data_IF_639347925449
#
_entry.id   IF_639347925449
#
_cell.length_a   1.000
_cell.length_b   1.000
_cell.length_c   1.000
_cell.angle_alpha   90.00
_cell.angle_beta   90.00
_cell.angle_gamma   90.00
#
_symmetry.space_group_name_H-M   'P 1'
#
loop_
_entity.id
_entity.type
_entity.pdbx_description
1 polymer ?
#
# COMPACT_ATOMS: atom_id res chain seq x y z
N UNK A 1 7.25 -10.91 20.04
CA UNK A 1 7.92 -9.79 19.75
C UNK A 1 8.62 -8.93 20.43
N UNK A 2 9.83 -8.23 20.02
CA UNK A 2 10.53 -7.49 20.80
C UNK A 2 10.48 -6.00 20.13
N UNK A 3 9.97 -5.21 21.48
CA UNK A 3 10.42 -3.45 21.06
C UNK A 3 11.15 -2.86 21.41
N UNK A 4 11.80 -2.52 20.04
CA UNK A 4 12.62 -1.05 20.37
C UNK A 4 12.67 0.72 19.97
N UNK A 5 12.93 1.68 20.44
CA UNK A 5 12.78 2.76 20.37
C UNK A 5 13.93 3.05 19.12
N UNK A 6 13.87 4.02 18.38
CA UNK A 6 14.50 4.59 17.36
C UNK A 6 14.70 5.47 16.91
N UNK A 7 15.70 6.20 17.40
CA UNK A 7 15.90 7.81 17.07
C UNK A 7 15.79 8.53 16.11
N UNK A 8 14.98 9.51 15.59
CA UNK A 8 14.04 10.13 14.69
C UNK A 8 15.61 10.73 13.94
N UNK A 9 16.87 11.39 14.72
CA UNK A 9 17.67 12.14 14.50
C UNK A 9 18.57 11.48 14.12
N UNK A 10 18.73 10.12 14.34
CA UNK A 10 20.27 9.61 14.58
C UNK A 10 20.37 8.78 12.92
N UNK A 11 18.91 8.26 12.42
CA UNK A 11 18.93 7.85 11.39
C UNK A 11 19.36 8.09 9.57
N UNK A 12 20.21 7.56 8.89
CA UNK A 12 20.09 7.51 7.81
C UNK A 12 18.72 7.43 7.41
N UNK A 13 18.34 7.78 6.22
CA UNK A 13 16.95 7.98 5.55
C UNK A 13 16.37 6.93 5.65
N UNK A 14 15.60 6.51 7.22
CA UNK A 14 14.43 5.54 7.13
C UNK A 14 13.32 5.90 6.10
N UNK A 15 12.50 4.56 5.73
CA UNK A 15 11.61 4.94 4.57
C UNK A 15 12.39 5.17 3.03
N UNK A 16 13.29 4.33 2.85
CA UNK A 16 13.87 3.82 1.50
C UNK A 16 12.85 3.03 0.83
N UNK A 17 12.44 3.20 -0.56
CA UNK A 17 11.75 2.15 -1.30
C UNK A 17 12.50 1.95 -2.71
N UNK A 18 11.87 0.90 -2.86
CA UNK A 18 12.87 -0.12 -4.32
C UNK A 18 14.24 -0.36 -4.12
N UNK A 19 14.27 -1.40 -3.09
CA UNK A 19 15.84 -1.42 -2.47
C UNK A 19 16.45 -3.10 -3.20
N UNK A 20 16.58 -2.56 -4.27
CA UNK A 20 17.01 -3.50 -5.37
C UNK A 20 18.11 -4.68 -4.96
N UNK A 21 19.04 -4.38 -3.90
CA UNK A 21 19.97 -5.05 -3.15
C UNK A 21 19.57 -6.12 -2.09
N UNK A 22 18.04 -6.11 -2.02
CA UNK A 22 17.44 -7.31 -1.15
C UNK A 22 15.98 -8.02 -1.68
N UNK A 23 15.78 -7.75 -2.92
CA UNK A 23 14.41 -7.92 -3.46
C UNK A 23 15.21 -9.95 -3.87
N UNK A 24 13.67 -10.04 -3.60
CA UNK A 24 14.13 -12.00 -3.86
C UNK A 24 13.97 -12.28 -5.91
N UNK A 25 14.41 -11.06 -6.57
CA UNK A 25 14.47 -11.04 -8.08
C UNK A 25 15.49 -10.03 -8.00
N UNK A 26 16.82 -10.99 -9.04
CA UNK A 26 17.66 -9.86 -9.61
C UNK A 26 17.57 -10.18 -11.11
N UNK A 27 18.06 -9.07 -11.57
CA UNK A 27 18.96 -9.13 -13.30
C UNK A 27 20.41 -9.71 -13.21
N UNK A 28 21.21 -10.66 -13.36
CA UNK A 28 22.38 -11.26 -13.72
C UNK A 28 22.78 -11.52 -15.02
N UNK A 29 23.82 -10.60 -15.58
CA UNK A 29 24.34 -10.57 -16.87
C UNK A 29 22.69 -10.67 -18.24
N UNK A 30 21.74 -10.05 -17.97
CA UNK A 30 20.18 -10.35 -18.49
C UNK A 30 19.49 -11.70 -17.95
N UNK A 31 19.95 -12.64 -17.15
CA UNK A 31 19.19 -13.53 -16.93
C UNK A 31 18.22 -13.55 -15.54
N UNK A 32 16.98 -13.15 -15.19
CA UNK A 32 16.27 -12.95 -14.55
C UNK A 32 16.47 -14.07 -13.57
N UNK A 33 16.67 -14.02 -12.45
CA UNK A 33 16.76 -15.06 -11.38
C UNK A 33 15.61 -14.66 -9.93
N UNK A 34 15.27 -16.08 -9.60
CA UNK A 34 14.05 -15.36 -8.89
C UNK A 34 13.67 -16.58 -7.37
N UNK A 35 13.96 -16.14 -6.31
CA UNK A 35 13.60 -16.74 -5.66
C UNK A 35 12.85 -17.64 -5.14
N UNK A 36 12.60 -18.62 -4.77
CA UNK A 36 11.35 -19.92 -4.99
C UNK A 36 10.59 -19.71 -4.08
N UNK A 37 10.94 -19.23 -2.78
CA UNK A 37 9.53 -18.87 -1.91
C UNK A 37 8.96 -17.61 -2.23
N UNK A 38 9.49 -16.73 -3.01
CA UNK A 38 9.14 -15.57 -3.45
C UNK A 38 8.11 -16.16 -4.76
N UNK A 39 8.92 -16.87 -5.91
CA UNK A 39 8.04 -17.47 -7.04
C UNK A 39 6.65 -18.16 -5.97
N UNK A 40 6.66 -18.85 -5.34
CA UNK A 40 5.61 -20.08 -4.70
C UNK A 40 4.51 -18.63 -4.43
N UNK A 41 4.98 -17.97 -3.86
CA UNK A 41 4.07 -16.60 -3.35
C UNK A 41 3.23 -15.70 -4.49
N UNK A 42 3.86 -15.94 -5.36
CA UNK A 42 3.01 -15.05 -6.24
C UNK A 42 1.81 -15.54 -6.92
N UNK A 43 0.60 -15.06 -6.64
CA UNK A 43 -0.45 -14.91 -7.67
C UNK A 43 -0.51 -15.82 -9.10
N UNK A 44 -1.40 -16.26 -9.78
CA UNK A 44 -1.19 -17.75 -10.71
C UNK A 44 -1.48 -16.81 -11.89
N UNK A 45 -1.98 -15.35 -11.77
CA UNK A 45 -1.67 -14.40 -13.05
C UNK A 45 -0.24 -14.09 -13.35
N UNK A 46 0.78 -14.47 -11.92
CA UNK A 46 2.12 -13.55 -12.41
C UNK A 46 2.86 -14.58 -12.82
N UNK A 47 2.79 -16.18 -11.81
CA UNK A 47 2.86 -17.04 -12.38
C UNK A 47 2.87 -17.46 -14.07
N UNK A 48 1.68 -17.82 -14.43
CA UNK A 48 1.73 -18.13 -15.66
C UNK A 48 2.15 -17.26 -16.47
N UNK A 49 2.58 -15.67 -16.49
CA UNK A 49 3.65 -15.00 -17.29
C UNK A 49 5.09 -15.53 -17.01
N UNK A 50 5.51 -15.79 -15.41
CA UNK A 50 6.89 -16.41 -15.42
C UNK A 50 7.18 -17.30 -16.13
N UNK A 51 5.99 -18.70 -16.04
CA UNK A 51 6.29 -19.90 -16.91
C UNK A 51 6.45 -19.99 -18.08
N UNK A 52 6.42 -18.72 -19.16
CA UNK A 52 6.07 -18.86 -20.69
C UNK A 52 7.41 -18.01 -20.98
N UNK A 53 8.77 -17.60 -19.77
CA UNK A 53 9.58 -16.85 -19.77
C UNK A 53 10.80 -17.92 -19.78
N UNK A 54 10.38 -18.79 -19.06
CA UNK A 54 11.68 -19.62 -18.49
C UNK A 54 12.80 -19.00 -17.58
N UNK A 55 12.28 -18.05 -16.58
CA UNK A 55 12.94 -18.33 -16.02
C UNK A 55 13.86 -18.68 -14.76
N UNK A 56 15.14 -18.26 -14.46
CA UNK A 56 15.69 -19.25 -13.49
C UNK A 56 15.13 -19.32 -11.78
N UNK A 57 14.54 -20.49 -11.37
CA UNK A 57 14.26 -20.31 -10.07
C UNK A 57 15.31 -20.93 -9.10
N UNK A 58 15.72 -19.87 -8.23
CA UNK A 58 16.74 -20.95 -7.53
C UNK A 58 16.23 -20.99 -5.52
N UNK A 59 16.51 -22.25 -5.19
CA UNK A 59 16.40 -21.78 -3.74
C UNK A 59 17.32 -21.30 -2.73
N UNK A 60 18.68 -21.17 -3.23
CA UNK A 60 20.11 -20.88 -2.40
C UNK A 60 19.59 -18.66 -3.05
N UNK A 61 19.30 -18.20 -2.42
CA UNK A 61 19.86 -16.42 -2.46
C UNK A 61 20.03 -15.80 -1.75
N UNK A 62 21.57 -15.40 -1.78
CA UNK A 62 22.20 -14.36 -0.58
C UNK A 62 21.71 -13.30 -0.88
N UNK A 63 21.52 -12.63 0.79
CA UNK A 63 21.12 -11.37 0.60
C UNK A 63 22.23 -10.38 1.57
N UNK A 64 22.43 -9.47 1.77
CA UNK A 64 22.28 -8.38 0.09
C UNK A 64 22.69 -8.71 -0.59
N UNK A 65 22.67 -8.40 -2.18
CA UNK A 65 23.35 -8.66 -3.32
C UNK A 65 23.53 -7.06 -3.78
N UNK A 66 24.73 -7.11 -4.52
CA UNK A 66 25.24 -6.26 -5.12
C UNK A 66 24.13 -5.63 -6.15
N UNK A 67 23.68 -4.78 -6.31
CA UNK A 67 22.24 -4.06 -6.77
C UNK A 67 22.94 -3.88 -8.36
N UNK A 68 22.15 -4.46 -9.15
CA UNK A 68 22.47 -4.11 -10.49
C UNK A 68 21.19 -3.22 -10.74
N UNK A 69 21.72 -2.62 -11.99
CA UNK A 69 20.45 -1.51 -12.80
C UNK A 69 19.60 -2.25 -13.38
N UNK A 70 18.15 -2.97 -13.37
CA UNK A 70 17.81 -3.70 -14.36
C UNK A 70 17.78 -3.12 -15.88
N UNK A 71 18.09 -3.54 -16.53
CA UNK A 71 18.07 -2.96 -18.08
C UNK A 71 17.68 -4.41 -19.01
N UNK A 72 16.49 -5.02 -18.79
CA UNK A 72 15.28 -5.73 -19.41
C UNK A 72 14.25 -5.15 -19.25
N UNK A 73 13.31 -4.67 -20.72
CA UNK A 73 12.22 -5.33 -20.48
C UNK A 73 11.51 -6.21 -19.76
N UNK A 74 12.05 -7.24 -19.64
CA UNK A 74 11.71 -8.71 -18.72
C UNK A 74 11.42 -8.21 -17.70
N UNK A 75 12.52 -7.93 -16.99
CA UNK A 75 12.43 -7.26 -15.24
C UNK A 75 11.39 -6.21 -14.83
N UNK A 76 11.20 -5.23 -15.95
CA UNK A 76 10.29 -3.91 -15.60
C UNK A 76 9.01 -4.64 -15.66
N UNK A 77 8.43 -5.56 -16.56
CA UNK A 77 6.88 -5.97 -16.67
C UNK A 77 6.74 -7.45 -15.72
N UNK A 78 7.93 -7.78 -15.14
CA UNK A 78 7.89 -8.62 -13.96
C UNK A 78 7.15 -7.78 -13.06
N UNK A 79 7.78 -6.86 -12.41
CA UNK A 79 7.62 -5.59 -11.04
C UNK A 79 6.73 -5.46 -11.49
N UNK A 80 6.18 -4.85 -12.31
CA UNK A 80 4.80 -4.18 -12.48
C UNK A 80 3.59 -5.61 -12.65
N UNK A 81 3.56 -6.36 -13.21
CA UNK A 81 3.00 -7.99 -12.69
C UNK A 81 2.49 -8.07 -11.60
N UNK A 82 3.75 -8.07 -10.61
CA UNK A 82 4.12 -8.28 -9.11
C UNK A 82 3.21 -6.97 -8.27
N UNK A 83 3.63 -5.75 -8.87
CA UNK A 83 2.77 -5.02 -8.19
C UNK A 83 1.03 -4.67 -8.86
N UNK A 84 0.68 -5.07 -9.77
CA UNK A 84 -0.50 -5.37 -9.89
C UNK A 84 -1.53 -6.50 -9.44
N UNK A 85 -0.34 -7.28 -8.86
CA UNK A 85 -0.54 -8.47 -8.05
C UNK A 85 -1.63 -8.31 -6.31
N UNK A 86 -1.15 -7.06 -6.10
CA UNK A 86 -1.26 -5.97 -4.98
C UNK A 86 -2.93 -4.72 -5.05
N UNK A 87 -3.19 -5.01 -6.42
CA UNK A 87 -4.19 -3.95 -6.84
C UNK A 87 -5.44 -4.18 -5.15
N UNK A 88 -6.38 -3.29 -4.89
CA UNK A 88 -7.30 -3.75 -4.13
C UNK A 88 -8.60 -4.45 -4.45
N UNK A 89 -8.99 -4.54 -5.65
CA UNK A 89 -9.91 -5.16 -6.49
C UNK A 89 -9.87 -6.28 -6.17
N UNK A 90 -8.45 -7.12 -6.27
CA UNK A 90 -8.02 -8.65 -5.79
C UNK A 90 -8.52 -9.17 -4.00
N UNK A 91 -8.00 -8.23 -3.42
CA UNK A 91 -8.13 -8.89 -1.89
C UNK A 91 -9.23 -7.91 -1.02
N UNK A 92 -9.97 -7.06 -1.82
CA UNK A 92 -11.30 -6.58 -1.29
C UNK A 92 -12.49 -7.17 -0.33
N UNK A 93 -12.17 -8.26 -0.05
CA UNK A 93 -13.21 -9.10 1.12
C UNK A 93 -13.15 -8.69 1.82
N UNK A 94 -14.86 -8.67 2.89
CA UNK A 94 -14.99 -7.93 4.02
C UNK A 94 -14.07 -8.47 5.24
N UNK A 95 -13.61 -9.46 5.17
CA UNK A 95 -13.17 -10.44 6.34
C UNK A 95 -11.64 -9.65 6.12
N UNK A 96 -10.98 -9.44 4.78
CA UNK A 96 -9.93 -9.31 5.00
C UNK A 96 -9.15 -7.45 4.88
N UNK A 97 -9.62 -6.58 4.19
CA UNK A 97 -9.81 -5.31 4.15
C UNK A 97 -10.88 -4.44 4.01
N UNK A 98 -12.25 -5.26 5.09
CA UNK A 98 -13.12 -4.37 5.40
C UNK A 98 -14.46 -4.09 4.31
N UNK A 99 -15.65 -3.89 5.00
CA UNK A 99 -16.65 -3.45 3.50
C UNK A 99 -16.04 -2.05 3.04
N UNK A 100 -15.98 -2.11 1.69
CA UNK A 100 -15.48 -1.23 0.83
C UNK A 100 -16.43 -1.44 -0.20
N UNK A 101 -17.31 0.13 -1.10
CA UNK A 101 -18.02 -0.15 -2.35
C UNK A 101 -16.76 0.00 -3.11
N UNK A 102 -16.80 -1.02 -4.19
CA UNK A 102 -15.94 -0.31 -5.68
C UNK A 102 -16.49 0.18 -7.05
N UNK A 103 -16.76 0.93 -7.21
CA UNK A 103 -17.33 1.65 -8.36
C UNK A 103 -16.19 1.65 -9.60
N UNK A 104 -16.69 1.17 -10.64
CA UNK A 104 -15.79 0.69 -11.44
C UNK A 104 -15.74 2.06 -12.35
N UNK A 105 -14.70 2.38 -13.08
CA UNK A 105 -14.59 3.26 -14.17
C UNK A 105 -14.44 3.25 -15.71
N UNK A 106 -15.01 3.18 -16.18
CA UNK A 106 -15.39 2.48 -17.71
C UNK A 106 -13.85 3.23 -18.38
N UNK A 107 -12.86 2.75 -19.11
CA UNK A 107 -11.98 3.28 -19.67
C UNK A 107 -12.35 4.19 -20.85
N UNK A 108 -13.55 4.09 -21.24
CA UNK A 108 -13.86 5.37 -22.10
C UNK A 108 -14.31 6.75 -21.33
N UNK A 109 -14.77 6.47 -20.20
CA UNK A 109 -14.84 7.80 -19.08
C UNK A 109 -13.33 8.43 -18.22
N UNK A 110 -12.51 7.07 -18.15
CA UNK A 110 -11.28 7.32 -17.53
C UNK A 110 -10.25 9.06 -18.24
N UNK A 111 -10.40 8.78 -19.61
CA UNK A 111 -9.78 9.74 -20.34
C UNK A 111 -10.43 11.45 -20.00
N UNK A 112 -11.99 11.51 -20.01
CA UNK A 112 -12.52 12.22 -19.66
C UNK A 112 -12.55 12.66 -18.30
N UNK A 113 -12.25 12.05 -17.07
CA UNK A 113 -12.10 12.26 -16.07
C UNK A 113 -10.53 12.93 -15.81
N UNK A 114 -9.85 12.44 -16.67
CA UNK A 114 -8.11 13.40 -16.83
C UNK A 114 -8.41 14.45 -17.04
N UNK A 115 -9.02 14.49 -18.52
CA UNK A 115 -9.28 15.52 -18.68
C UNK A 115 -9.74 17.11 -17.67
N UNK A 116 -11.07 16.80 -16.84
CA UNK A 116 -11.44 16.97 -15.77
C UNK A 116 -10.70 17.78 -15.04
N UNK A 117 -9.99 16.64 -14.58
CA UNK A 117 -9.21 16.59 -13.36
C UNK A 117 -7.92 17.80 -13.71
N UNK A 118 -7.13 17.80 -15.12
CA UNK A 118 -6.31 18.96 -15.48
C UNK A 118 -7.31 20.28 -15.83
N UNK A 119 -8.46 20.16 -16.25
CA UNK A 119 -9.11 21.49 -16.37
C UNK A 119 -8.51 22.27 -14.92
N UNK A 120 -9.58 21.25 -13.77
CA UNK A 120 -9.74 22.22 -12.26
C UNK A 120 -8.78 22.44 -11.85
N UNK A 121 -7.05 21.76 -11.81
CA UNK A 121 -6.02 22.00 -11.34
C UNK A 121 -5.27 23.15 -12.43
N UNK A 122 -5.62 23.57 -13.33
CA UNK A 122 -5.56 24.83 -13.64
C UNK A 122 -6.32 25.95 -13.66
N UNK A 123 -7.17 25.54 -13.25
CA UNK A 123 -8.00 26.46 -13.09
C UNK A 123 -9.01 27.19 -11.39
N UNK A 124 -9.39 26.18 -10.94
CA UNK A 124 -9.60 25.88 -9.64
C UNK A 124 -11.16 25.96 -10.05
N UNK A 125 -11.62 25.70 -10.93
CA UNK A 125 -13.07 25.25 -11.12
C UNK A 125 -13.83 24.41 -10.26
N UNK A 126 -15.33 24.40 -9.51
CA UNK A 126 -15.49 23.70 -8.97
C UNK A 126 -16.02 22.26 -9.85
N UNK A 127 -16.25 21.24 -9.46
CA UNK A 127 -17.05 19.77 -9.75
C UNK A 127 -18.17 20.39 -10.67
N UNK A 128 -19.58 21.25 -9.90
CA UNK A 128 -20.61 21.35 -10.50
C UNK A 128 -20.67 22.27 -12.33
N UNK A 129 -19.27 22.57 -12.32
CA UNK A 129 -19.27 23.13 -13.69
C UNK A 129 -18.87 22.00 -14.26
N UNK A 130 -19.04 20.58 -14.54
CA UNK A 130 -18.64 19.78 -15.24
C UNK A 130 -19.66 18.95 -15.06
N UNK A 131 -20.72 18.88 -14.58
CA UNK A 131 -21.78 17.90 -14.04
C UNK A 131 -22.66 17.47 -15.42
N UNK A 132 -22.42 18.21 -16.43
CA UNK A 132 -23.02 17.64 -17.74
C UNK A 132 -21.87 17.05 -18.95
N UNK A 133 -20.58 16.29 -18.49
CA UNK A 133 -19.84 15.60 -18.61
C UNK A 133 -20.56 14.44 -19.00
N UNK A 134 -19.82 13.35 -19.86
CA UNK A 134 -20.34 12.55 -20.06
C UNK A 134 -19.74 11.27 -18.76
N UNK A 135 -18.53 11.29 -18.40
CA UNK A 135 -18.12 10.74 -17.21
C UNK A 135 -18.74 11.11 -15.39
N UNK A 136 -19.17 12.22 -15.23
CA UNK A 136 -19.68 12.64 -14.36
C UNK A 136 -20.82 12.32 -14.00
N UNK A 137 -22.05 12.46 -15.36
CA UNK A 137 -23.30 11.78 -15.22
C UNK A 137 -23.57 10.44 -15.51
N UNK A 138 -22.40 9.65 -15.64
CA UNK A 138 -22.36 7.92 -15.26
C UNK A 138 -21.99 8.30 -13.75
N UNK A 139 -21.17 8.34 -13.29
CA UNK A 139 -20.40 8.28 -12.04
C UNK A 139 -20.80 8.80 -11.15
N UNK A 140 -22.10 10.09 -10.65
CA UNK A 140 -22.77 10.59 -9.87
C UNK A 140 -23.81 9.73 -9.37
N UNK A 141 -24.83 8.90 -10.03
CA UNK A 141 -25.73 8.27 -9.83
C UNK A 141 -25.08 7.37 -9.37
N UNK A 142 -23.46 6.48 -9.35
CA UNK A 142 -23.71 5.15 -8.89
C UNK A 142 -22.61 4.79 -7.28
N UNK A 143 -22.04 6.58 -7.29
CA UNK A 143 -21.30 7.01 -5.94
C UNK A 143 -22.51 6.99 -5.18
N UNK A 144 -23.58 7.89 -5.19
CA UNK A 144 -24.85 8.26 -4.44
C UNK A 144 -25.29 6.63 -4.10
N UNK A 145 -25.29 5.92 -4.59
CA UNK A 145 -26.16 4.73 -4.49
C UNK A 145 -25.27 4.03 -3.50
N UNK A 146 -23.94 3.62 -3.66
CA UNK A 146 -23.04 3.33 -2.92
C UNK A 146 -22.62 3.81 -1.43
N UNK A 147 -22.90 5.33 -1.53
CA UNK A 147 -22.86 5.86 -0.15
C UNK A 147 -23.66 6.15 0.84
N UNK A 148 -25.15 5.12 0.91
CA UNK A 148 -26.24 5.29 0.95
C UNK A 148 -26.44 4.56 2.71
N UNK A 149 -25.43 3.71 2.69
CA UNK A 149 -25.19 2.88 3.82
C UNK A 149 -24.40 3.81 5.17
N UNK A 150 -23.62 4.90 5.10
CA UNK A 150 -23.06 5.00 6.22
C UNK A 150 -22.99 7.07 5.53
N UNK A 151 -22.83 7.58 7.07
CA UNK A 151 -22.85 8.80 6.96
C UNK A 151 -21.60 10.05 6.58
N UNK A 152 -20.63 9.32 6.03
CA UNK A 152 -19.19 9.65 5.98
C UNK A 152 -18.30 8.06 5.50
N UNK A 153 -17.82 8.62 4.32
CA UNK A 153 -16.50 8.02 3.57
C UNK A 153 -14.97 8.17 3.74
N UNK A 154 -14.40 7.34 3.71
CA UNK A 154 -13.25 7.90 2.92
C UNK A 154 -12.97 7.29 1.61
N UNK A 155 -12.58 8.01 0.55
CA UNK A 155 -12.21 7.69 -1.02
C UNK A 155 -10.81 7.63 -1.45
N UNK A 156 -10.56 6.39 -2.38
CA UNK A 156 -9.44 6.62 -2.86
C UNK A 156 -9.63 6.19 -4.27
N UNK A 157 -8.68 6.08 -5.36
CA UNK A 157 -8.67 5.39 -6.52
C UNK A 157 -7.98 4.08 -6.38
N UNK A 158 -7.75 3.50 -7.66
CA UNK A 158 -6.84 2.13 -7.65
C UNK A 158 -5.78 2.08 -7.43
N UNK A 159 -4.79 2.91 -7.56
CA UNK A 159 -3.02 2.92 -7.22
C UNK A 159 -3.07 3.30 -5.60
N UNK A 160 -3.64 4.69 -5.43
CA UNK A 160 -3.51 5.61 -4.38
C UNK A 160 -4.49 6.15 -3.90
N UNK A 161 -4.17 6.54 -2.69
CA UNK A 161 -5.33 8.08 -2.04
C UNK A 161 -4.67 9.18 -2.71
N UNK A 162 -5.40 10.30 -2.03
CA UNK A 162 -4.33 11.84 -2.28
C UNK A 162 -4.26 12.31 -1.21
N UNK A 163 -3.95 10.88 -0.16
CA UNK A 163 -2.92 11.93 1.41
C UNK A 163 -1.82 12.58 1.04
N UNK A 164 -1.03 12.65 -0.26
CA UNK A 164 0.19 13.55 -0.16
C UNK A 164 -0.28 14.82 -0.70
N UNK A 165 -1.31 15.36 -1.61
CA UNK A 165 -1.80 16.68 -1.72
C UNK A 165 -2.82 17.08 -0.80
N UNK A 166 -3.07 16.38 0.24
CA UNK A 166 -4.92 17.20 1.22
C UNK A 166 -4.09 16.03 2.43
N UNK A 167 -4.70 16.95 3.30
CA UNK A 167 -5.06 15.76 4.60
C UNK A 167 -6.47 15.32 4.47
N UNK A 168 -6.13 13.78 4.64
CA UNK A 168 -7.14 13.01 4.56
C UNK A 168 -8.15 13.98 5.34
N UNK A 169 -9.29 13.37 5.23
CA UNK A 169 -11.06 14.28 5.49
C UNK A 169 -12.05 13.06 5.19
N UNK A 170 -12.99 13.16 5.65
CA UNK A 170 -14.44 12.00 5.71
C UNK A 170 -14.81 12.59 4.60
N UNK A 171 -16.13 12.24 3.52
CA UNK A 171 -16.36 13.11 2.51
C UNK A 171 -18.11 12.37 2.74
N UNK A 172 -18.94 13.37 2.60
CA UNK A 172 -20.10 13.29 2.90
C UNK A 172 -21.45 13.38 1.21
N UNK A 173 -20.96 13.94 0.60
CA UNK A 173 -21.75 13.60 -0.51
C UNK A 173 -20.63 13.48 -1.92
N UNK A 174 -21.80 13.02 -3.12
CA UNK A 174 -20.62 12.50 -4.32
C UNK A 174 -20.03 13.34 -5.09
N UNK A 175 -20.57 14.51 -5.01
CA UNK A 175 -19.90 15.84 -5.08
C UNK A 175 -18.46 15.76 -4.31
N UNK A 176 -18.27 16.19 -3.19
CA UNK A 176 -17.08 15.37 -2.27
C UNK A 176 -16.39 14.46 -2.77
N UNK A 177 -17.04 13.75 -3.15
CA UNK A 177 -15.90 12.22 -3.54
C UNK A 177 -15.25 12.81 -5.31
N UNK A 178 -15.81 13.25 -6.18
CA UNK A 178 -15.79 13.66 -7.18
C UNK A 178 -14.90 14.97 -6.60
N UNK A 179 -14.63 15.85 -6.33
CA UNK A 179 -13.60 16.79 -5.44
C UNK A 179 -12.36 16.14 -4.65
N UNK A 180 -12.59 14.87 -4.77
CA UNK A 180 -10.95 14.65 -3.96
C UNK A 180 -10.96 14.13 -5.08
N UNK A 181 -11.08 13.07 -5.77
CA UNK A 181 -10.57 12.44 -6.98
C UNK A 181 -9.91 13.06 -8.23
N UNK A 182 -10.25 14.58 -8.44
CA UNK A 182 -10.53 15.16 -9.46
C UNK A 182 -9.44 16.52 -9.41
N UNK A 183 -8.65 17.17 -7.87
CA UNK A 183 -8.37 18.11 -7.42
C UNK A 183 -6.86 17.48 -7.33
N UNK A 184 -6.20 16.30 -7.28
CA UNK A 184 -5.17 15.21 -6.06
C UNK A 184 -4.57 15.49 -7.79
N UNK A 185 -3.17 16.34 -7.99
CA UNK A 185 -1.73 16.13 -8.89
C UNK A 185 -1.06 14.58 -9.07
N UNK A 186 -1.48 14.04 -7.62
CA UNK A 186 -0.48 12.96 -7.63
C UNK A 186 -1.56 11.85 -8.12
N UNK A 187 -2.87 11.65 -8.11
CA UNK A 187 -4.13 10.75 -8.98
C UNK A 187 -3.96 11.26 -10.20
N UNK A 188 -3.86 12.66 -10.78
CA UNK A 188 -3.33 12.84 -12.33
C UNK A 188 -2.51 12.17 -12.83
N UNK A 189 -1.24 12.62 -12.12
CA UNK A 189 -0.08 11.90 -12.75
C UNK A 189 -0.17 10.04 -12.47
N UNK A 190 -0.42 9.73 -11.67
CA UNK A 190 -0.43 8.23 -11.25
C UNK A 190 -1.65 7.58 -11.99
N UNK A 191 -2.94 7.97 -11.80
CA UNK A 191 -4.06 7.01 -12.13
C UNK A 191 -4.57 7.75 -13.26
N UNK A 192 -4.61 8.75 -13.79
CA UNK A 192 -4.88 9.67 -15.03
C UNK A 192 -4.05 9.40 -15.89
N UNK A 193 -2.63 9.77 -16.40
CA UNK A 193 -2.28 10.06 -16.82
C UNK A 193 -1.33 8.61 -17.49
N UNK A 194 -0.65 7.77 -16.76
CA UNK A 194 0.10 6.66 -16.36
C UNK A 194 -0.35 5.43 -16.35
N UNK A 195 -1.42 5.13 -15.85
CA UNK A 195 -1.81 4.33 -15.31
C UNK A 195 -2.73 3.87 -16.86
N UNK A 196 -2.75 2.60 -17.67
CA UNK A 196 -3.24 1.52 -18.71
C UNK A 196 -4.36 0.29 -18.26
N UNK A 197 -4.59 0.51 -16.85
CA UNK A 197 -5.45 -0.17 -16.44
C UNK A 197 -6.68 -0.04 -16.00
N UNK A 198 -7.98 -0.81 -15.58
CA UNK A 198 -9.19 -0.66 -15.02
C UNK A 198 -8.74 0.11 -13.86
N UNK A 199 -9.28 1.30 -13.76
CA UNK A 199 -9.36 2.56 -12.36
C UNK A 199 -10.72 2.13 -11.78
N UNK A 200 -10.92 2.16 -10.47
CA UNK A 200 -12.23 2.28 -9.44
C UNK A 200 -12.23 3.48 -8.52
N UNK A 201 -13.35 3.61 -8.42
CA UNK A 201 -13.51 4.26 -7.10
C UNK A 201 -13.84 3.53 -6.12
N UNK A 202 -12.94 3.76 -4.92
CA UNK A 202 -13.03 3.05 -3.78
C UNK A 202 -13.45 3.88 -2.41
N UNK A 203 -14.90 3.83 -1.96
CA UNK A 203 -14.93 3.86 -1.46
C UNK A 203 -15.56 2.97 0.21
N UNK A 204 -14.41 3.38 1.33
CA UNK A 204 -14.51 2.99 2.93
C UNK A 204 -15.11 3.69 3.91
N UNK A 205 -16.22 2.94 4.90
CA UNK A 205 -16.89 3.61 5.77
C UNK A 205 -16.24 4.63 6.37
N UNK A 206 -16.00 5.84 6.76
CA UNK A 206 -15.03 7.05 7.80
C UNK A 206 -15.50 6.44 8.57
N UNK A 207 -14.15 5.77 9.85
CA UNK A 207 -13.73 5.51 10.82
C UNK A 207 -12.85 6.40 11.53
N UNK A 208 -13.35 7.17 12.33
CA UNK A 208 -12.89 7.87 12.97
C UNK A 208 -11.70 7.79 13.84
N UNK A 209 -11.57 6.72 14.66
CA UNK A 209 -10.71 6.49 15.53
C UNK A 209 -9.67 5.67 14.94
N UNK A 210 -9.42 5.92 13.62
CA UNK A 210 -8.34 5.73 12.98
C UNK A 210 -7.40 7.39 12.77
N UNK A 211 -6.28 6.79 13.27
CA UNK A 211 -5.38 8.23 13.84
C UNK A 211 -4.11 7.92 13.58
N UNK A 212 -3.03 8.84 13.65
CA UNK A 212 -2.16 8.81 13.42
C UNK A 212 -1.30 7.66 14.42
N UNK A 213 -1.76 7.79 15.40
CA UNK A 213 -1.28 7.18 16.75
C UNK A 213 -1.41 5.50 16.39
N UNK A 214 -2.36 4.97 15.95
CA UNK A 214 -2.53 3.50 15.83
C UNK A 214 -2.62 3.31 14.55
N UNK A 215 -2.00 3.77 13.53
CA UNK A 215 -1.50 3.46 12.41
C UNK A 215 -0.14 2.81 12.42
N UNK A 216 -0.02 0.97 11.79
CA UNK A 216 1.42 0.54 11.97
C UNK A 216 1.27 -0.13 10.41
N UNK A 217 2.97 -0.67 10.06
CA UNK A 217 2.81 -1.35 8.80
C UNK A 217 3.57 -2.57 9.78
N UNK A 218 3.12 -3.28 8.94
CA UNK A 218 3.66 -4.89 9.09
C UNK A 218 4.48 -5.29 8.00
N UNK A 219 5.66 -6.43 8.44
CA UNK A 219 5.64 -6.95 7.31
C UNK A 219 6.17 -8.36 7.48
N UNK A 220 5.18 -8.90 6.43
CA UNK A 220 4.86 -10.34 6.50
C UNK A 220 5.76 -10.87 5.31
N UNK A 221 6.59 -11.85 6.09
CA UNK A 221 7.40 -12.73 4.99
C UNK A 221 7.16 -14.68 5.64
N UNK A 222 6.52 -14.83 4.19
CA UNK A 222 6.20 -16.72 4.08
C UNK A 222 5.35 -16.56 5.67
N UNK A 223 4.05 -15.95 5.06
CA UNK A 223 2.85 -16.04 6.20
C UNK A 223 3.36 -15.47 7.70
N UNK A 224 4.10 -14.83 8.06
CA UNK A 224 4.74 -14.50 9.12
C UNK A 224 5.20 -13.04 9.33
N UNK A 225 4.24 -12.48 10.60
CA UNK A 225 4.66 -10.93 10.74
C UNK A 225 6.46 -11.03 11.46
N UNK A 226 7.46 -10.68 10.59
CA UNK A 226 8.79 -10.15 10.98
C UNK A 226 9.04 -9.22 11.59
N UNK A 227 8.26 -8.10 11.04
CA UNK A 227 8.64 -6.58 11.67
C UNK A 227 7.05 -5.83 11.74
N UNK A 228 7.49 -5.31 12.11
CA UNK A 228 6.23 -4.09 12.81
C UNK A 228 6.51 -2.28 13.12
N UNK A 229 6.14 -1.45 12.29
CA UNK A 229 6.72 -0.22 12.92
C UNK A 229 5.39 0.81 13.05
N UNK A 230 5.59 1.79 13.58
CA UNK A 230 4.69 2.90 13.14
C UNK A 230 4.56 3.19 11.94
N UNK A 231 3.30 3.58 11.11
CA UNK A 231 3.43 4.53 9.96
C UNK A 231 3.91 6.24 10.08
N UNK A 232 3.73 6.67 10.96
CA UNK A 232 3.83 8.14 11.78
C UNK A 232 5.43 7.80 11.71
N UNK A 233 6.32 7.18 10.70
CA UNK A 233 8.22 7.27 11.49
C UNK A 233 8.65 8.42 12.06
N UNK A 234 8.34 9.63 11.36
CA UNK A 234 9.04 10.79 11.62
C UNK A 234 8.51 11.91 12.59
N UNK A 235 7.91 11.30 13.73
CA UNK A 235 7.58 11.89 14.80
C UNK A 235 7.22 10.63 16.14
N UNK A 236 7.66 11.29 17.21
CA UNK A 236 7.50 10.54 18.29
C UNK A 236 5.88 10.53 18.86
N UNK A 237 5.38 9.08 19.03
CA UNK A 237 4.08 9.36 19.29
C UNK A 237 4.07 8.76 20.84
N UNK A 238 3.35 9.54 21.59
CA UNK A 238 3.41 9.34 22.89
C UNK A 238 2.07 8.14 23.34
N UNK A 239 2.51 7.10 23.12
CA UNK A 239 2.04 5.57 23.72
C UNK A 239 1.80 5.07 24.78
N UNK A 240 1.39 5.03 25.48
CA UNK A 240 0.95 4.47 26.88
C UNK A 240 1.80 3.03 27.02
N UNK A 241 2.57 2.64 28.08
CA UNK A 241 3.29 1.08 28.05
C UNK A 241 1.70 0.02 27.67
N UNK A 242 0.62 -0.08 28.69
CA UNK A 242 -0.65 -0.47 28.35
C UNK A 242 -1.23 -1.11 26.82
N UNK A 243 -0.88 0.70 25.87
CA UNK A 243 -1.21 0.35 24.57
C UNK A 243 -0.07 -0.26 23.84
N UNK A 244 0.95 -0.52 24.05
CA UNK A 244 1.74 -1.23 23.28
C UNK A 244 1.73 -2.58 23.39
N UNK A 245 1.51 -2.96 24.95
CA UNK A 245 1.45 -4.19 24.82
C UNK A 245 0.01 -4.53 24.82
N UNK A 246 -0.93 -3.84 24.21
CA UNK A 246 -2.07 -4.35 23.02
C UNK A 246 -1.62 -4.60 21.82
N UNK A 247 -1.00 -3.65 21.15
CA UNK A 247 -0.40 -3.85 20.08
C UNK A 247 0.62 -5.05 19.86
N UNK A 248 1.67 -5.12 20.39
CA UNK A 248 2.16 -6.19 20.41
C UNK A 248 1.59 -7.62 20.90
N UNK A 249 0.40 -7.80 21.51
CA UNK A 249 -0.28 -9.23 21.65
C UNK A 249 -1.07 -8.98 20.81
N UNK A 250 -1.63 -8.59 19.87
CA UNK A 250 -2.38 -8.54 18.57
C UNK A 250 -1.68 -9.13 17.68
N UNK A 251 -0.50 -8.26 17.32
CA UNK A 251 0.10 -8.65 16.13
C UNK A 251 0.95 -10.60 16.67
N UNK A 252 1.31 -10.59 17.53
CA UNK A 252 1.83 -11.78 18.04
C UNK A 252 0.47 -13.21 17.78
N UNK A 253 -0.81 -12.28 17.68
CA UNK A 253 -1.75 -13.51 17.68
C UNK A 253 -2.56 -13.11 16.30
N UNK A 254 -1.46 -12.36 15.24
CA UNK A 254 -2.64 -11.89 14.26
C UNK A 254 -2.27 -13.39 13.21
N UNK A 255 -3.03 -14.17 12.78
CA UNK A 255 -3.23 -15.39 11.70
C UNK A 255 -3.42 -14.73 10.50
N UNK A 256 -2.28 -14.85 9.66
CA UNK A 256 -2.21 -14.32 8.55
C UNK A 256 -2.80 -15.19 7.79
N UNK A 257 -3.81 -14.34 6.75
CA UNK A 257 -5.33 -14.98 5.91
C UNK A 257 -4.48 -15.35 4.78
N UNK A 258 -4.80 -16.52 4.26
CA UNK A 258 -4.48 -17.38 3.26
C UNK A 258 -4.45 -16.93 2.31
N UNK A 259 -5.89 -15.97 2.05
CA UNK A 259 -6.26 -15.18 0.73
C UNK A 259 -5.17 -13.88 0.61
N UNK A 260 -4.34 -13.54 1.51
CA UNK A 260 -3.55 -12.27 1.29
C UNK A 260 -2.15 -13.04 0.56
N UNK A 261 -1.44 -12.13 -0.11
CA UNK A 261 0.72 -12.69 -0.38
C UNK A 261 1.00 -12.97 0.81
N UNK A 262 1.48 -13.85 0.73
CA UNK A 262 2.73 -14.56 1.77
C UNK A 262 3.70 -13.84 1.89
N UNK A 263 3.99 -13.06 0.98
CA UNK A 263 4.99 -11.89 1.20
C UNK A 263 4.91 -10.63 1.06
N UNK A 264 4.53 -9.73 1.62
CA UNK A 264 3.34 -8.76 1.81
C UNK A 264 4.10 -7.50 2.98
N UNK A 265 3.44 -6.67 2.29
CA UNK A 265 3.77 -5.38 3.52
C UNK A 265 2.31 -4.84 3.92
N UNK A 266 1.31 -4.95 5.03
CA UNK A 266 0.56 -4.15 5.59
C UNK A 266 0.59 -3.32 6.13
N UNK A 267 -0.19 -2.21 5.80
CA UNK A 267 -0.15 -0.86 7.03
C UNK A 267 -1.51 -1.27 7.35
N UNK A 268 -1.88 -0.81 8.49
CA UNK A 268 -2.70 -1.41 9.71
C UNK A 268 -3.15 -0.42 10.74
N UNK A 269 -4.22 -0.56 11.25
CA UNK A 269 -4.69 0.19 12.15
C UNK A 269 -4.88 -0.99 13.55
N UNK A 270 -4.41 -0.82 14.45
CA UNK A 270 -4.81 -1.27 15.77
C UNK A 270 -5.67 -0.72 16.98
N UNK A 271 -6.80 -0.58 17.23
CA UNK A 271 -7.76 0.01 18.34
C UNK A 271 -7.33 -0.19 19.59
N UNK A 272 -7.69 0.31 20.39
CA UNK A 272 -7.45 0.45 22.08
C UNK A 272 -7.82 -1.01 22.42
N UNK A 273 -8.74 -1.64 21.63
CA UNK A 273 -9.16 -3.16 22.22
C UNK A 273 -8.59 -4.41 21.99
N UNK A 274 -7.39 -3.82 20.90
CA UNK A 274 -7.09 -4.68 20.20
C UNK A 274 -7.28 -5.46 18.77
N UNK A 275 -8.34 -4.45 18.15
CA UNK A 275 -8.92 -4.73 16.99
C UNK A 275 -7.89 -4.33 15.99
N UNK A 276 -7.40 -5.41 15.09
CA UNK A 276 -6.90 -5.13 13.97
C UNK A 276 -7.79 -4.86 12.55
N UNK A 277 -7.32 -3.35 11.78
CA UNK A 277 -7.86 -3.63 10.58
C UNK A 277 -7.02 -3.04 9.95
N UNK A 278 -6.91 -3.44 8.51
CA UNK A 278 -6.32 -4.00 7.68
C UNK A 278 -6.85 -1.95 6.40
N UNK A 279 -5.63 -1.61 6.16
CA UNK A 279 -6.34 -0.05 5.89
C UNK A 279 -5.23 -0.62 4.08
N UNK A 280 -4.30 -0.83 3.54
CA UNK A 280 -3.86 -0.98 2.67
C UNK A 280 -2.86 -2.65 2.83
N UNK A 281 -2.55 -3.01 1.36
CA UNK A 281 -1.90 -3.97 1.36
C UNK A 281 -0.97 -3.46 0.40
N UNK A 282 0.53 -3.76 0.27
CA UNK A 282 1.54 -3.20 -0.60
C UNK A 282 2.80 -4.17 -0.93
N UNK A 283 3.43 -3.88 -2.11
CA UNK A 283 4.01 -4.97 -2.01
C UNK A 283 5.66 -5.17 -1.37
N UNK A 284 6.63 -6.36 -1.06
CA UNK A 284 7.37 -6.35 -0.08
C UNK A 284 8.50 -4.81 -0.40
N UNK A 285 9.18 -5.17 -1.81
CA UNK A 285 10.42 -4.09 -2.26
C UNK A 285 10.19 -2.99 -2.46
N UNK A 286 8.78 -2.55 -2.73
CA UNK A 286 8.20 -1.07 -3.71
C UNK A 286 7.54 -0.05 -2.34
N UNK A 287 7.56 -0.71 -0.96
CA UNK A 287 6.78 0.31 0.01
C UNK A 287 8.06 0.47 0.72
N UNK A 288 7.49 1.54 1.49
CA UNK A 288 8.49 1.89 2.23
C UNK A 288 9.04 1.32 3.68
N UNK A 289 10.18 1.59 4.00
CA UNK A 289 10.56 0.33 5.25
C UNK A 289 9.97 0.83 6.77
N UNK A 290 9.26 2.13 6.68
CA UNK A 290 9.21 2.94 7.70
C UNK A 290 10.33 3.10 8.77
N UNK A 291 10.93 2.63 9.86
CA UNK A 291 11.64 2.17 11.30
C UNK A 291 12.72 1.48 10.33
N UNK A 292 12.79 0.78 9.37
CA UNK A 292 13.44 0.00 9.34
C UNK A 292 14.08 0.24 7.66
N UNK A 293 15.27 0.31 7.55
CA UNK A 293 15.68 0.28 6.28
C UNK A 293 15.91 -1.48 5.86
N UNK A 294 15.78 -1.19 4.06
CA UNK A 294 15.68 -2.94 3.96
C UNK A 294 17.05 -3.39 3.72
N UNK A 295 17.82 -2.81 3.34
CA UNK A 295 19.34 -3.15 3.43
C UNK A 295 20.42 -3.90 4.83
N UNK A 296 19.87 -2.43 5.84
CA UNK A 296 20.78 -2.72 7.01
C UNK A 296 20.09 -4.09 7.76
N UNK A 297 18.43 -4.02 7.49
CA UNK A 297 17.38 -4.64 8.61
C UNK A 297 17.06 -5.86 7.89
N UNK A 298 17.55 -6.50 6.91
CA UNK A 298 17.34 -7.38 6.13
C UNK A 298 17.00 -8.77 6.81
N UNK A 299 17.50 -8.93 7.72
CA UNK A 299 17.64 -10.14 8.77
C UNK A 299 16.55 -9.99 9.64
N UNK A 300 15.97 -8.59 10.18
CA UNK A 300 14.81 -9.07 10.95
C UNK A 300 13.70 -9.10 10.11
N UNK A 301 13.46 -8.09 8.91
CA UNK A 301 12.84 -8.22 7.78
C UNK A 301 12.31 -9.33 7.36
N UNK A 302 13.42 -10.41 6.67
CA UNK A 302 13.34 -11.98 6.62
C UNK A 302 13.11 -13.04 7.55
N UNK A 303 13.16 -12.61 8.68
CA UNK A 303 12.68 -13.30 10.02
C UNK A 303 14.11 -14.11 10.25
N UNK A 304 15.36 -13.50 10.16
CA UNK A 304 16.51 -14.32 10.33
C UNK A 304 17.22 -14.06 11.40
N UNK A 305 16.99 -13.65 12.45
CA UNK A 305 17.33 -13.26 13.74
C UNK A 305 16.21 -13.42 15.14
N UNK A 306 15.56 -14.29 14.34
CA UNK A 306 13.98 -15.16 15.79
C UNK A 306 13.31 -14.45 15.78
N UNK A 307 12.95 -13.52 17.22
CA UNK A 307 11.62 -13.04 16.94
C UNK A 307 11.06 -12.11 16.27
N UNK A 308 10.09 -11.29 15.98
CA UNK A 308 9.59 -10.12 15.34
C UNK A 308 10.10 -9.05 16.18
N UNK A 309 9.99 -8.32 15.45
CA UNK A 309 10.28 -6.70 16.19
C UNK A 309 9.57 -5.94 15.64
N UNK A 310 8.68 -4.90 16.78
CA UNK A 310 8.12 -3.82 16.48
C UNK A 310 9.45 -2.50 17.14
N UNK A 311 9.17 -1.21 16.53
CA UNK A 311 10.12 -0.26 16.00
C UNK A 311 8.79 0.95 16.03
N UNK A 312 9.32 1.26 17.27
CA UNK A 312 8.79 3.21 18.11
C UNK A 312 9.83 4.11 17.46
N UNK A 313 9.11 5.14 16.87
CA UNK A 313 10.11 6.38 17.19
C UNK A 313 10.30 7.09 18.48
N UNK A 314 11.29 7.79 18.55
CA UNK A 314 11.44 8.26 19.83
C UNK A 314 12.31 9.81 19.57
N UNK A 315 12.23 10.95 20.61
CA UNK A 315 13.07 11.94 20.16
C UNK A 315 14.44 11.66 21.24
N UNK A 316 15.55 11.62 20.85
CA UNK A 316 16.14 11.79 22.35
C UNK A 316 16.75 13.26 22.17
N UNK A 317 16.26 14.15 23.39
CA UNK A 317 16.84 15.38 24.12
C UNK A 317 18.12 15.13 24.36
N UNK A 318 18.78 15.35 23.59
CA UNK A 318 20.64 15.90 23.56
C UNK A 318 21.18 16.68 24.67
#
# INVERSE_FOLDING_TARGET
MKVKYVDIHATTPLNTCNVMSVAPIRELNGDIIIWRPFFQSLRQSVLDYLTTRQYEVKDDFTFPYTPQTPTSDGFNNLLILYHESFDYQHHHDEKTMGLANIIPIPNKHKGEMGEITLIRMQTDRSITNFLERDAIEYLLPLIRAAMVSHPAWFVKLSAQSSKHDFSIKSVQTAEDVLNVITNSPTLYKVEWQHRNKPTYIILKPWNSSITKQNEFRLFIWLNKVTAATQQHWYAELDHSQEYIDTVVNTINNYEHSPKLPSICVLDVVILEDGTMIIIELNPWISSGGGLFDYTMDYKVLYGLEGDAELRLAKTTIT
#
